data_IF_326683011712
#
_entry.id   IF_326683011712
#
_cell.length_a   1.000
_cell.length_b   1.000
_cell.length_c   1.000
_cell.angle_alpha   90.00
_cell.angle_beta   90.00
_cell.angle_gamma   90.00
#
_symmetry.space_group_name_H-M   'P 1'
#
loop_
_entity.id
_entity.type
_entity.pdbx_description
1 polymer ?
#
# COMPACT_ATOMS: atom_id res chain seq x y z
N UNK A 1 -71.28 -18.41 -31.78
CA UNK A 1 -70.25 -18.74 -31.30
C UNK A 1 -69.41 -17.55 -31.98
N UNK A 2 -68.31 -17.16 -30.55
CA UNK A 2 -67.91 -17.12 -29.59
C UNK A 2 -68.65 -15.83 -28.35
N UNK A 3 -68.53 -15.26 -27.87
CA UNK A 3 -67.93 -15.24 -25.87
C UNK A 3 -66.59 -14.51 -26.51
N UNK A 4 -65.77 -13.79 -26.12
CA UNK A 4 -66.25 -12.88 -24.66
C UNK A 4 -66.39 -11.47 -24.55
N UNK A 5 -66.67 -10.49 -23.99
CA UNK A 5 -67.20 -10.40 -22.50
C UNK A 5 -66.01 -10.54 -21.29
N UNK A 6 -66.49 -9.64 -20.64
CA UNK A 6 -66.42 -8.58 -20.01
C UNK A 6 -65.80 -7.98 -18.46
N UNK A 7 -65.02 -6.43 -18.17
CA UNK A 7 -65.24 -4.82 -18.70
C UNK A 7 -64.46 -4.06 -18.28
N UNK A 8 -64.87 -2.90 -18.31
CA UNK A 8 -63.70 -2.00 -17.50
C UNK A 8 -64.60 -0.66 -17.02
N UNK A 9 -63.54 0.26 -16.85
CA UNK A 9 -64.22 1.40 -15.70
C UNK A 9 -64.73 1.72 -14.62
N UNK A 10 -64.39 2.91 -13.79
CA UNK A 10 -64.64 3.37 -12.52
C UNK A 10 -65.48 4.63 -12.28
N UNK A 11 -65.80 4.93 -11.51
CA UNK A 11 -66.30 6.09 -10.66
C UNK A 11 -67.05 5.92 -9.49
N UNK A 12 -66.95 6.87 -8.34
CA UNK A 12 -66.84 8.18 -8.56
C UNK A 12 -67.73 9.71 -7.79
N UNK A 13 -68.04 9.55 -6.91
CA UNK A 13 -68.56 10.49 -5.51
C UNK A 13 -68.03 10.46 -4.60
N UNK A 14 -67.69 11.25 -3.50
CA UNK A 14 -68.01 12.96 -3.25
C UNK A 14 -69.41 12.63 -2.50
N UNK A 15 -69.81 14.22 -1.32
CA UNK A 15 -69.03 15.01 -0.46
C UNK A 15 -69.81 16.09 0.13
N UNK A 16 -69.53 15.78 2.08
CA UNK A 16 -69.83 17.00 2.27
C UNK A 16 -69.52 16.48 4.00
N UNK A 17 -68.50 17.02 5.04
CA UNK A 17 -68.96 18.66 5.19
C UNK A 17 -70.16 19.18 6.74
N UNK A 18 -70.02 19.03 7.53
CA UNK A 18 -69.24 20.09 8.46
C UNK A 18 -68.67 20.38 9.51
N UNK A 19 -67.58 20.44 10.37
CA UNK A 19 -66.64 20.74 11.45
C UNK A 19 -67.57 19.51 12.69
N UNK A 20 -66.74 19.81 13.91
CA UNK A 20 -65.87 21.31 14.77
C UNK A 20 -65.02 20.81 15.72
N UNK A 21 -63.91 21.51 15.70
CA UNK A 21 -63.22 22.31 16.70
C UNK A 21 -62.57 21.44 18.00
N UNK A 22 -61.08 21.32 18.16
CA UNK A 22 -60.40 21.45 19.50
C UNK A 22 -60.20 20.61 20.28
N UNK A 23 -59.31 20.56 21.20
CA UNK A 23 -58.05 20.93 22.03
C UNK A 23 -57.12 19.78 21.92
N UNK A 24 -55.65 20.20 21.47
CA UNK A 24 -54.05 19.53 22.02
C UNK A 24 -54.16 18.98 23.52
N UNK A 25 -53.27 18.15 23.58
CA UNK A 25 -52.63 18.23 24.52
C UNK A 25 -51.10 16.94 24.46
N UNK A 26 -50.30 17.26 24.42
CA UNK A 26 -48.94 16.86 24.10
C UNK A 26 -48.54 15.80 25.52
N UNK A 27 -48.07 14.42 26.07
CA UNK A 27 -47.33 13.94 26.48
C UNK A 27 -45.44 13.37 25.94
N UNK A 28 -44.80 13.58 25.94
CA UNK A 28 -43.41 13.71 25.56
C UNK A 28 -43.13 12.72 27.07
N UNK A 29 -42.39 11.62 26.89
CA UNK A 29 -41.84 10.80 27.41
C UNK A 29 -40.44 10.15 27.20
N UNK A 30 -39.66 11.55 27.79
CA UNK A 30 -38.37 11.63 27.43
C UNK A 30 -37.22 12.01 29.32
N UNK A 31 -37.09 10.77 29.37
CA UNK A 31 -35.99 10.95 30.67
C UNK A 31 -35.19 10.05 30.34
N UNK A 32 -33.87 10.24 29.46
CA UNK A 32 -32.69 9.75 29.10
C UNK A 32 -31.66 10.17 29.84
N UNK A 33 -31.60 9.95 31.63
CA UNK A 33 -30.91 9.94 32.30
C UNK A 33 -29.57 9.36 31.90
N UNK A 34 -28.54 10.56 31.78
CA UNK A 34 -27.08 9.64 31.84
C UNK A 34 -26.54 9.66 33.38
N UNK A 35 -26.13 8.54 33.96
CA UNK A 35 -25.88 8.15 34.91
C UNK A 35 -24.43 7.93 34.90
N UNK A 36 -23.35 8.28 35.67
CA UNK A 36 -21.92 8.21 35.85
C UNK A 36 -21.56 6.78 36.37
N UNK A 37 -20.16 6.33 36.47
CA UNK A 37 -19.61 5.33 36.71
C UNK A 37 -20.32 3.78 36.82
N UNK A 38 -20.55 3.30 35.67
CA UNK A 38 -18.96 2.48 34.92
C UNK A 38 -19.86 1.99 33.50
N UNK A 39 -19.29 2.32 32.64
CA UNK A 39 -19.29 2.76 31.17
C UNK A 39 -19.76 0.86 30.73
N UNK A 40 -20.27 0.53 29.88
CA UNK A 40 -19.31 -0.65 28.83
C UNK A 40 -18.52 -0.18 27.99
N UNK A 41 -17.53 -0.45 28.42
CA UNK A 41 -15.84 -0.59 26.99
C UNK A 41 -16.16 -1.15 25.77
N UNK A 42 -17.13 -0.16 25.05
CA UNK A 42 -17.69 -1.01 23.51
C UNK A 42 -16.17 0.09 22.80
N UNK A 43 -15.88 -1.07 22.06
CA UNK A 43 -15.05 -0.59 20.90
C UNK A 43 -15.30 -0.48 19.57
N UNK A 44 -14.60 0.29 18.77
CA UNK A 44 -14.75 0.20 17.04
C UNK A 44 -16.32 0.71 16.88
N UNK A 45 -16.65 1.81 18.03
CA UNK A 45 -18.28 2.28 17.42
C UNK A 45 -19.30 2.07 18.23
N UNK A 46 -19.21 0.39 18.83
CA UNK A 46 -19.83 0.12 19.51
C UNK A 46 -20.94 0.73 20.67
N UNK A 47 -22.51 0.03 20.77
CA UNK A 47 -23.30 1.52 21.48
C UNK A 47 -23.36 0.46 23.03
N UNK A 48 -23.11 0.77 23.93
CA UNK A 48 -23.50 0.45 25.20
C UNK A 48 -25.23 0.29 25.61
N UNK A 49 -25.50 -1.07 25.37
CA UNK A 49 -27.38 -0.69 26.33
C UNK A 49 -26.80 -1.47 27.42
N UNK A 50 -28.67 -1.46 28.08
CA UNK A 50 -28.90 -1.96 29.50
C UNK A 50 -30.28 -2.47 29.27
N UNK A 51 -30.54 -3.64 30.51
CA UNK A 51 -32.07 -4.33 30.01
C UNK A 51 -32.55 -4.07 31.35
N UNK A 52 -33.59 -3.16 31.45
CA UNK A 52 -34.16 -2.39 32.78
C UNK A 52 -34.73 -3.55 33.40
N UNK A 53 -35.57 -4.80 33.13
CA UNK A 53 -36.14 -5.22 33.24
C UNK A 53 -35.64 -6.27 33.78
N UNK A 54 -34.49 -6.71 33.67
CA UNK A 54 -33.71 -8.17 34.01
C UNK A 54 -32.36 -7.67 34.11
N UNK A 55 -32.13 -7.28 35.72
CA UNK A 55 -31.03 -7.60 36.19
C UNK A 55 -29.76 -6.74 35.78
N UNK A 56 -30.20 -5.24 35.30
CA UNK A 56 -28.73 -4.93 35.03
C UNK A 56 -27.67 -5.23 34.34
N UNK A 57 -28.34 -5.94 33.21
CA UNK A 57 -27.72 -6.59 32.18
C UNK A 57 -26.92 -5.52 31.18
N UNK A 58 -25.68 -5.41 31.12
CA UNK A 58 -25.10 -4.00 29.94
C UNK A 58 -24.06 -5.29 28.78
N UNK A 59 -24.37 -4.37 28.07
CA UNK A 59 -23.82 -5.38 26.30
C UNK A 59 -23.55 -3.96 25.39
N UNK A 60 -22.87 -4.24 24.38
CA UNK A 60 -22.27 -3.35 23.48
C UNK A 60 -23.03 -4.01 22.52
N UNK A 61 -24.06 -2.78 22.03
CA UNK A 61 -24.44 -3.47 20.56
C UNK A 61 -23.18 -3.21 19.36
N UNK A 62 -22.92 -3.93 18.09
CA UNK A 62 -21.73 -3.63 17.74
C UNK A 62 -22.08 -3.12 16.35
N UNK A 63 -21.58 -2.26 15.65
CA UNK A 63 -21.66 -1.88 13.93
C UNK A 63 -21.65 -3.10 13.40
N UNK A 64 -22.15 -3.63 12.06
CA UNK A 64 -21.37 -4.37 11.16
C UNK A 64 -20.33 -3.86 10.55
N UNK A 65 -19.47 -5.23 10.12
CA UNK A 65 -18.13 -5.15 10.28
C UNK A 65 -17.54 -5.92 11.85
N UNK A 66 -18.27 -5.66 12.95
CA UNK A 66 -17.78 -6.28 14.07
C UNK A 66 -18.39 -6.50 14.97
N UNK A 67 -17.85 -7.59 16.11
CA UNK A 67 -18.35 -8.23 17.01
C UNK A 67 -18.16 -8.81 18.29
N UNK A 68 -18.19 -9.78 18.93
CA UNK A 68 -17.60 -9.98 20.66
C UNK A 68 -18.25 -9.36 21.67
N UNK A 69 -17.92 -9.26 22.70
CA UNK A 69 -18.60 -9.11 24.17
C UNK A 69 -18.34 -7.33 24.11
N UNK A 70 -17.25 -6.76 23.52
CA UNK A 70 -16.74 -5.39 23.21
C UNK A 70 -16.84 -4.40 21.81
N UNK A 71 -17.49 -5.39 21.06
CA UNK A 71 -17.22 -5.09 19.62
C UNK A 71 -15.33 -5.09 19.40
N UNK A 72 -14.56 -6.10 19.96
CA UNK A 72 -13.67 -6.21 20.20
C UNK A 72 -12.95 -6.98 18.75
N UNK A 73 -13.90 -7.90 17.98
CA UNK A 73 -13.72 -8.71 17.11
C UNK A 73 -13.79 -8.05 15.52
N UNK A 74 -12.68 -7.98 14.60
CA UNK A 74 -13.31 -8.09 13.19
C UNK A 74 -14.06 -8.76 12.26
N UNK A 75 -15.15 -8.89 11.97
CA UNK A 75 -16.03 -9.99 11.48
C UNK A 75 -15.20 -10.12 10.19
N UNK A 76 -14.67 -9.08 9.69
CA UNK A 76 -14.49 -9.00 7.48
C UNK A 76 -13.18 -9.13 7.71
N UNK A 77 -11.68 -9.33 8.70
CA UNK A 77 -10.65 -8.63 8.45
C UNK A 77 -10.19 -10.58 8.00
N UNK A 78 -9.90 -10.56 7.01
CA UNK A 78 -9.61 -11.99 6.10
C UNK A 78 -7.99 -11.87 5.85
N UNK A 79 -7.57 -10.60 6.52
CA UNK A 79 -5.62 -10.91 6.61
C UNK A 79 -5.59 -10.02 7.44
N UNK A 80 -4.26 -9.82 7.72
CA UNK A 80 -3.24 -9.47 8.79
C UNK A 80 -2.07 -8.87 7.96
N UNK A 81 -2.25 -6.71 8.59
CA UNK A 81 -1.45 -5.90 8.33
C UNK A 81 -0.28 -5.81 8.96
N UNK A 82 0.89 -5.38 8.42
CA UNK A 82 2.32 -5.13 9.30
C UNK A 82 2.97 -6.47 9.56
N UNK A 83 2.99 -6.72 11.08
CA UNK A 83 3.35 -7.98 11.29
C UNK A 83 2.20 -8.50 12.15
N UNK A 84 0.88 -8.29 12.19
CA UNK A 84 -0.74 -8.15 13.05
C UNK A 84 -0.81 -7.74 14.05
N UNK A 85 0.14 -7.43 15.16
CA UNK A 85 -0.68 -6.76 16.52
C UNK A 85 -1.77 -6.30 16.48
N UNK A 86 -2.39 -5.54 15.27
CA UNK A 86 -3.07 -4.75 15.05
C UNK A 86 -4.78 -5.79 14.29
N UNK A 87 -4.12 -7.06 14.63
CA UNK A 87 -5.53 -7.96 13.87
C UNK A 87 -6.04 -8.62 14.81
N UNK A 88 -7.74 -8.21 14.40
CA UNK A 88 -8.39 -8.53 15.45
C UNK A 88 -9.20 -9.30 14.87
N UNK A 89 -9.18 -10.35 13.44
CA UNK A 89 -9.69 -11.20 12.76
C UNK A 89 -10.18 -12.34 13.50
N UNK A 90 -10.88 -13.41 12.41
CA UNK A 90 -11.19 -14.68 13.02
C UNK A 90 -10.47 -15.96 12.76
N UNK A 91 -9.61 -15.61 12.39
CA UNK A 91 -8.60 -16.74 11.82
C UNK A 91 -7.97 -17.59 12.78
N UNK A 92 -8.29 -18.97 12.88
CA UNK A 92 -7.63 -20.14 13.57
C UNK A 92 -7.18 -21.14 12.60
N UNK A 93 -5.66 -21.81 13.19
CA UNK A 93 -5.09 -22.81 12.59
C UNK A 93 -5.82 -24.35 13.63
N UNK A 94 -5.53 -25.48 12.53
CA UNK A 94 -5.97 -26.34 13.50
C UNK A 94 -5.03 -27.05 14.91
N UNK A 95 -5.61 -26.87 15.92
CA UNK A 95 -4.96 -27.35 17.06
C UNK A 95 -4.49 -25.78 17.61
N UNK A 96 -5.26 -24.68 17.38
CA UNK A 96 -4.78 -23.61 18.09
C UNK A 96 -5.73 -23.42 19.18
N UNK A 97 -5.16 -23.38 20.65
CA UNK A 97 -6.04 -23.25 21.55
C UNK A 97 -6.70 -21.87 22.06
N UNK A 98 -7.34 -22.13 23.17
CA UNK A 98 -8.64 -20.74 23.53
C UNK A 98 -7.15 -20.41 24.58
N UNK A 99 -7.49 -18.71 24.46
CA UNK A 99 -6.70 -18.00 25.28
C UNK A 99 -7.32 -17.54 26.86
N UNK A 100 -8.22 -18.29 26.86
CA UNK A 100 -8.98 -18.65 28.32
C UNK A 100 -9.23 -20.20 28.94
N UNK A 101 -8.22 -20.75 28.04
CA UNK A 101 -8.13 -22.54 28.84
C UNK A 101 -7.14 -22.22 29.67
N UNK A 102 -7.48 -23.16 30.48
CA UNK A 102 -6.92 -23.38 32.15
C UNK A 102 -5.31 -23.75 31.91
N UNK A 103 -5.17 -24.55 30.82
CA UNK A 103 -3.56 -24.75 29.97
C UNK A 103 -2.30 -23.51 30.01
N UNK A 104 -3.06 -22.59 29.22
CA UNK A 104 -3.07 -21.45 28.83
C UNK A 104 -2.68 -20.55 29.80
N UNK A 105 -3.68 -20.08 30.86
CA UNK A 105 -3.90 -18.71 31.71
C UNK A 105 -2.80 -19.49 32.76
N UNK A 106 -2.38 -20.84 33.05
CA UNK A 106 -1.22 -20.98 34.00
C UNK A 106 0.24 -21.58 33.39
N UNK A 107 0.44 -21.36 31.96
CA UNK A 107 1.77 -21.76 31.90
C UNK A 107 2.39 -20.62 30.50
N UNK A 108 1.53 -19.81 29.82
CA UNK A 108 1.33 -18.95 28.70
C UNK A 108 1.60 -17.71 29.58
N UNK A 109 2.67 -16.59 28.57
CA UNK A 109 2.89 -15.33 29.18
C UNK A 109 1.64 -14.66 28.40
N UNK A 110 0.73 -14.97 27.45
CA UNK A 110 -0.18 -14.15 27.09
C UNK A 110 -1.61 -15.01 27.30
N UNK A 111 -2.64 -14.52 28.12
CA UNK A 111 -3.68 -14.82 28.39
C UNK A 111 -5.19 -14.06 28.77
N UNK A 112 -6.19 -14.45 28.66
CA UNK A 112 -7.06 -13.54 28.93
C UNK A 112 -7.13 -12.88 30.29
N UNK A 113 -6.43 -13.49 31.25
CA UNK A 113 -6.91 -12.34 32.68
C UNK A 113 -5.37 -11.42 32.42
N UNK A 114 -4.92 -10.94 31.60
CA UNK A 114 -4.26 -9.75 31.67
C UNK A 114 -4.61 -8.72 31.80
N UNK A 115 -3.94 -7.66 32.43
CA UNK A 115 -4.71 -6.24 32.58
C UNK A 115 -5.08 -5.72 31.20
N UNK A 116 -4.36 -5.67 30.07
CA UNK A 116 -4.48 -5.54 28.75
C UNK A 116 -5.01 -6.33 27.56
N UNK A 117 -5.56 -7.51 27.82
CA UNK A 117 -5.87 -8.79 27.11
C UNK A 117 -6.76 -8.20 26.27
N UNK A 118 -7.57 -7.18 26.47
CA UNK A 118 -8.72 -6.91 25.49
C UNK A 118 -8.21 -5.86 24.42
N UNK A 119 -6.77 -4.88 25.09
CA UNK A 119 -6.59 -4.06 23.83
C UNK A 119 -5.80 -5.24 22.84
N UNK A 120 -5.03 -6.26 23.35
CA UNK A 120 -3.78 -7.31 23.18
C UNK A 120 -4.83 -8.23 22.00
N UNK A 121 -5.86 -8.17 22.00
CA UNK A 121 -7.42 -9.01 21.41
C UNK A 121 -7.45 -10.71 21.53
N UNK A 122 -6.72 -10.41 23.18
CA UNK A 122 -6.94 -11.87 23.63
C UNK A 122 -8.57 -11.74 24.37
N UNK A 123 -9.19 -13.30 24.09
CA UNK A 123 -10.56 -13.11 24.62
C UNK A 123 -10.34 -14.72 24.70
N UNK A 124 -12.04 -14.91 24.84
CA UNK A 124 -13.18 -16.33 24.93
C UNK A 124 -13.19 -17.05 23.83
N UNK A 125 -12.15 -16.79 22.18
CA UNK A 125 -11.94 -17.91 21.34
C UNK A 125 -9.91 -18.19 21.50
N UNK A 126 -9.60 -18.70 20.83
CA UNK A 126 -8.53 -19.58 19.64
C UNK A 126 -7.97 -18.63 18.68
N UNK A 127 -8.75 -17.67 18.31
CA UNK A 127 -7.92 -16.54 16.76
C UNK A 127 -7.02 -16.46 17.27
N UNK A 128 -5.68 -16.15 16.15
CA UNK A 128 -4.28 -16.06 16.19
C UNK A 128 -4.13 -14.53 16.25
N UNK A 129 -3.40 -14.28 17.25
CA UNK A 129 -2.80 -13.12 17.35
C UNK A 129 -1.67 -12.84 17.52
N UNK A 130 -0.80 -10.94 17.51
CA UNK A 130 0.15 -11.11 17.85
C UNK A 130 0.46 -10.30 19.10
N UNK A 131 0.81 -10.95 20.31
CA UNK A 131 0.21 -9.79 21.24
C UNK A 131 1.48 -9.43 22.03
N UNK A 132 2.69 -10.04 21.27
CA UNK A 132 4.27 -10.14 21.45
C UNK A 132 5.09 -9.39 20.47
N UNK A 133 4.50 -8.82 19.68
CA UNK A 133 5.42 -8.51 18.40
C UNK A 133 6.05 -9.08 17.66
N UNK A 134 6.05 -10.65 17.50
CA UNK A 134 6.70 -10.96 16.07
C UNK A 134 6.37 -10.76 15.07
N UNK A 135 7.30 -11.53 13.76
CA UNK A 135 6.76 -11.85 12.74
C UNK A 135 5.50 -11.79 12.26
N UNK A 136 4.46 -12.25 12.66
CA UNK A 136 3.24 -12.53 12.36
C UNK A 136 2.39 -13.20 12.92
N UNK A 137 0.84 -13.11 13.36
CA UNK A 137 0.02 -13.95 14.59
C UNK A 137 0.39 -15.22 14.43
N UNK A 138 0.13 -15.96 15.53
CA UNK A 138 0.42 -17.10 15.95
C UNK A 138 -1.06 -17.34 17.37
N UNK A 139 -0.60 -18.98 17.91
CA UNK A 139 -1.72 -19.47 18.44
C UNK A 139 -0.56 -20.27 19.52
N UNK A 140 -1.22 -20.28 20.41
CA UNK A 140 -0.94 -21.80 21.76
C UNK A 140 -1.20 -23.06 20.60
N UNK A 141 -0.13 -24.15 20.38
CA UNK A 141 -0.67 -25.58 20.35
C UNK A 141 -0.04 -26.55 21.56
N UNK A 142 -0.80 -27.47 21.28
CA UNK A 142 -0.16 -28.72 22.67
C UNK A 142 1.03 -29.35 21.47
N UNK A 143 2.00 -29.66 22.28
CA UNK A 143 3.06 -30.57 22.07
C UNK A 143 3.24 -31.63 23.18
N UNK A 144 2.36 -32.85 23.12
CA UNK A 144 2.52 -33.82 24.52
C UNK A 144 1.93 -33.07 25.53
N UNK A 145 2.48 -32.47 26.61
CA UNK A 145 2.13 -32.35 27.95
C UNK A 145 2.40 -30.64 28.13
N UNK A 146 3.38 -30.28 26.90
CA UNK A 146 3.76 -28.69 26.87
C UNK A 146 2.87 -28.21 26.17
N UNK A 147 2.60 -26.96 26.06
CA UNK A 147 1.97 -25.74 25.17
C UNK A 147 3.21 -25.20 24.86
N UNK A 148 3.04 -24.76 23.54
CA UNK A 148 3.70 -23.58 22.93
C UNK A 148 3.49 -22.49 21.59
N UNK A 149 4.31 -21.52 21.51
CA UNK A 149 3.78 -20.66 20.21
C UNK A 149 3.88 -21.29 18.74
N UNK A 150 2.69 -21.23 18.01
CA UNK A 150 2.93 -21.65 16.85
C UNK A 150 2.33 -20.49 15.65
N UNK A 151 3.02 -19.69 14.75
CA UNK A 151 2.56 -18.97 14.13
C UNK A 151 1.51 -19.77 13.27
N UNK A 152 0.70 -18.86 13.04
CA UNK A 152 -0.30 -19.16 12.17
C UNK A 152 -0.23 -19.18 10.80
N UNK A 153 -0.61 -20.07 9.88
CA UNK A 153 -0.50 -20.15 8.15
C UNK A 153 -1.81 -20.08 7.88
N UNK A 154 -2.84 -19.95 8.78
CA UNK A 154 -4.57 -19.92 7.59
C UNK A 154 -4.62 -18.52 7.27
N UNK A 155 -3.91 -17.75 8.13
CA UNK A 155 -3.68 -15.88 7.77
C UNK A 155 -2.72 -15.52 7.01
N UNK A 156 -3.34 -14.76 6.10
CA UNK A 156 -1.96 -14.67 4.79
C UNK A 156 -2.02 -13.12 5.28
N UNK A 157 -0.82 -12.14 5.11
CA UNK A 157 -0.53 -10.78 5.32
C UNK A 157 -1.29 -10.24 4.44
N UNK A 158 -1.72 -9.16 4.09
CA UNK A 158 -2.30 -8.19 3.61
C UNK A 158 -2.03 -7.58 2.45
N UNK A 159 -1.75 -7.75 1.10
CA UNK A 159 -1.12 -7.38 -0.18
C UNK A 159 0.02 -8.30 -0.61
N UNK A 160 -0.03 -9.51 0.05
CA UNK A 160 1.03 -10.46 -0.02
C UNK A 160 1.10 -11.09 -2.29
N UNK A 161 0.30 -9.71 -2.68
CA UNK A 161 0.64 -10.36 -4.06
C UNK A 161 1.74 -9.16 -4.50
N UNK A 162 2.48 -8.52 -4.19
CA UNK A 162 3.60 -7.82 -4.23
C UNK A 162 4.58 -8.61 -4.69
N UNK A 163 5.23 -7.84 -6.16
CA UNK A 163 6.56 -8.21 -6.58
C UNK A 163 6.11 -9.64 -8.06
N UNK A 164 4.44 -9.92 -8.18
CA UNK A 164 4.11 -11.26 -8.74
C UNK A 164 3.97 -10.21 -10.48
N UNK A 165 3.95 -10.30 -11.12
CA UNK A 165 3.39 -10.32 -12.41
C UNK A 165 3.22 -11.38 -13.48
N UNK A 166 2.17 -10.86 -14.78
CA UNK A 166 1.71 -12.13 -15.33
C UNK A 166 2.26 -12.64 -16.36
N UNK A 167 3.03 -14.13 -15.91
CA UNK A 167 4.30 -14.54 -17.14
C UNK A 167 3.34 -14.84 -18.08
N UNK A 168 3.55 -14.29 -19.10
CA UNK A 168 3.46 -14.04 -20.75
C UNK A 168 4.41 -15.28 -20.96
N UNK A 169 3.95 -16.83 -21.58
CA UNK A 169 5.03 -17.49 -21.54
C UNK A 169 6.39 -17.37 -23.45
N UNK A 170 5.79 -16.20 -23.89
CA UNK A 170 6.24 -15.78 -24.63
C UNK A 170 7.38 -13.96 -24.46
N UNK A 171 8.22 -14.10 -25.45
CA UNK A 171 9.41 -13.04 -25.53
C UNK A 171 10.09 -13.08 -24.09
N UNK A 172 11.16 -13.53 -23.88
CA UNK A 172 12.17 -13.18 -23.32
C UNK A 172 13.17 -12.80 -23.80
N UNK A 173 13.64 -11.58 -24.60
CA UNK A 173 14.74 -11.74 -25.44
C UNK A 173 15.64 -10.43 -24.76
N UNK A 174 16.77 -10.70 -25.04
CA UNK A 174 18.17 -9.99 -24.52
C UNK A 174 18.38 -8.97 -25.39
N UNK A 175 18.21 -7.70 -24.42
CA UNK A 175 18.96 -6.45 -25.38
C UNK A 175 17.97 -5.79 -25.67
N UNK A 176 17.38 -4.58 -24.61
CA UNK A 176 16.63 -3.42 -24.69
C UNK A 176 15.22 -3.96 -25.45
N UNK A 177 14.58 -4.60 -25.08
CA UNK A 177 13.05 -5.07 -25.75
C UNK A 177 12.45 -4.03 -25.24
N UNK A 178 10.94 -3.92 -26.10
CA UNK A 178 9.75 -3.52 -25.99
C UNK A 178 9.09 -4.33 -24.60
N UNK A 179 8.91 -3.78 -23.63
CA UNK A 179 7.69 -4.43 -22.74
C UNK A 179 6.67 -3.82 -22.67
N UNK A 180 5.67 -5.35 -22.53
CA UNK A 180 4.16 -5.30 -22.38
C UNK A 180 3.96 -4.96 -20.78
N UNK A 181 2.66 -4.03 -20.71
CA UNK A 181 3.02 -3.50 -18.63
C UNK A 181 2.98 -4.71 -18.35
N UNK A 182 2.26 -5.85 -18.31
CA UNK A 182 1.84 -6.98 -17.36
C UNK A 182 3.60 -7.64 -17.09
N UNK A 183 4.29 -7.14 -17.89
CA UNK A 183 5.64 -7.76 -17.52
C UNK A 183 6.83 -6.57 -16.51
N UNK A 184 5.84 -5.68 -16.14
CA UNK A 184 6.82 -4.51 -15.28
C UNK A 184 5.24 -3.50 -14.70
N UNK A 185 4.15 -4.22 -13.96
CA UNK A 185 2.77 -3.86 -13.69
C UNK A 185 3.32 -2.53 -12.39
N UNK A 186 4.21 -2.88 -11.61
CA UNK A 186 4.65 -1.47 -10.94
C UNK A 186 5.03 -0.16 -11.40
N UNK A 187 5.40 -0.27 -12.69
CA UNK A 187 5.46 0.80 -13.47
C UNK A 187 4.91 2.13 -13.41
N UNK A 188 5.53 3.23 -13.04
CA UNK A 188 4.58 4.43 -12.68
C UNK A 188 5.41 5.15 -13.87
N UNK A 189 4.14 6.35 -14.80
CA UNK A 189 4.38 6.96 -15.30
C UNK A 189 4.53 8.51 -14.61
N UNK A 190 5.36 9.57 -14.75
CA UNK A 190 4.99 10.75 -13.28
C UNK A 190 4.87 11.72 -14.64
N UNK A 191 3.86 12.30 -15.03
CA UNK A 191 3.66 13.33 -15.84
C UNK A 191 3.62 14.95 -15.25
N UNK A 192 4.20 16.01 -15.53
CA UNK A 192 4.09 17.65 -15.28
C UNK A 192 3.10 17.96 -16.43
N UNK A 193 2.08 18.76 -16.27
CA UNK A 193 1.27 19.81 -16.77
C UNK A 193 2.18 21.20 -16.94
N UNK A 194 2.81 21.32 -18.56
CA UNK A 194 3.39 22.42 -18.68
C UNK A 194 2.57 22.73 -19.71
N UNK A 195 2.12 24.40 -19.50
CA UNK A 195 1.08 25.24 -20.66
C UNK A 195 -0.21 24.48 -20.53
N UNK A 196 -0.80 23.60 -20.30
CA UNK A 196 -1.90 22.58 -20.32
C UNK A 196 -1.60 21.40 -21.05
N UNK A 197 -0.43 21.16 -21.37
CA UNK A 197 -0.05 19.75 -21.99
C UNK A 197 0.97 19.13 -20.93
N UNK A 198 0.19 17.79 -20.80
CA UNK A 198 1.04 16.99 -19.54
C UNK A 198 1.91 16.31 -20.43
N UNK A 199 3.40 16.51 -19.88
CA UNK A 199 4.42 16.08 -20.55
C UNK A 199 5.38 14.86 -19.19
N UNK A 200 5.53 13.94 -19.80
CA UNK A 200 6.16 12.84 -19.52
C UNK A 200 7.78 13.57 -18.59
N UNK A 201 8.04 13.40 -17.51
CA UNK A 201 8.81 13.53 -16.70
C UNK A 201 9.89 12.80 -15.96
N UNK A 202 9.36 11.56 -15.49
CA UNK A 202 10.12 10.71 -14.75
C UNK A 202 9.75 9.37 -14.84
N UNK A 203 10.13 8.37 -14.55
CA UNK A 203 9.68 7.13 -14.16
C UNK A 203 9.26 6.64 -12.17
N UNK A 204 8.43 6.04 -11.80
CA UNK A 204 8.34 5.40 -10.58
C UNK A 204 7.72 3.85 -10.72
N UNK A 205 8.02 3.68 -9.00
CA UNK A 205 7.59 2.14 -8.64
C UNK A 205 6.17 2.28 -7.77
N UNK A 206 5.06 1.49 -8.21
CA UNK A 206 3.96 1.84 -7.03
C UNK A 206 4.54 0.79 -6.26
N UNK A 207 4.41 0.99 -4.98
CA UNK A 207 5.41 0.16 -3.39
C UNK A 207 3.74 -0.26 -2.87
N UNK A 208 3.08 0.60 -2.78
CA UNK A 208 1.65 0.34 -1.60
C UNK A 208 0.28 0.97 -2.85
N UNK A 209 -0.76 0.62 -2.74
CA UNK A 209 -1.98 1.15 -3.88
C UNK A 209 -2.16 2.60 -4.09
N UNK A 210 -1.44 3.18 -2.42
CA UNK A 210 -1.29 4.40 -2.65
C UNK A 210 -0.44 5.70 -2.65
N UNK A 211 1.13 4.74 -3.08
CA UNK A 211 2.00 5.14 -3.26
C UNK A 211 3.00 4.99 -4.03
N UNK A 212 3.58 5.68 -4.84
CA UNK A 212 5.03 5.67 -5.61
C UNK A 212 6.46 6.24 -5.06
N UNK A 213 7.40 5.29 -5.22
CA UNK A 213 8.02 5.36 -5.02
C UNK A 213 9.41 5.81 -6.39
N UNK A 214 10.00 7.06 -6.09
CA UNK A 214 10.60 7.44 -6.86
C UNK A 214 11.78 8.26 -6.50
N UNK A 215 12.51 8.98 -7.95
CA UNK A 215 13.85 9.87 -7.61
C UNK A 215 13.71 11.49 -6.96
N UNK A 216 14.03 12.09 -6.39
CA UNK A 216 14.32 13.29 -5.70
C UNK A 216 14.40 14.21 -7.03
N UNK A 217 15.43 14.23 -7.96
CA UNK A 217 15.98 14.93 -8.67
C UNK A 217 14.43 14.96 -9.66
N UNK A 218 13.39 14.60 -9.79
CA UNK A 218 12.60 14.58 -10.45
C UNK A 218 11.63 15.66 -10.23
N UNK A 219 11.62 16.44 -8.95
CA UNK A 219 10.90 17.32 -8.37
C UNK A 219 11.66 18.60 -7.58
N UNK A 220 13.25 18.79 -8.26
CA UNK A 220 14.08 19.30 -7.22
C UNK A 220 13.86 20.52 -8.06
N UNK A 221 13.75 21.54 -7.86
CA UNK A 221 14.11 23.06 -7.99
C UNK A 221 15.16 24.03 -7.48
N UNK A 222 16.27 24.66 -8.39
CA UNK A 222 17.43 25.48 -7.86
C UNK A 222 16.84 26.41 -6.90
N UNK A 223 15.80 26.87 -6.80
CA UNK A 223 15.62 28.21 -5.61
C UNK A 223 14.51 27.26 -4.59
N UNK A 224 14.74 25.91 -4.65
CA UNK A 224 14.36 25.04 -3.25
C UNK A 224 13.11 25.54 -2.99
N UNK A 225 12.27 25.90 -4.13
CA UNK A 225 10.18 25.84 -3.74
C UNK A 225 10.13 24.51 -3.58
N UNK A 226 8.70 24.31 -3.01
CA UNK A 226 7.92 23.11 -2.90
C UNK A 226 7.19 22.58 -4.29
N UNK A 227 7.35 21.81 -5.19
CA UNK A 227 6.70 21.52 -6.55
C UNK A 227 5.28 21.81 -6.10
N UNK A 228 4.46 22.32 -7.06
CA UNK A 228 3.29 22.75 -7.26
C UNK A 228 2.50 21.27 -7.65
N UNK A 229 2.25 20.93 -6.49
CA UNK A 229 1.66 18.47 -6.64
C UNK A 229 0.10 19.22 -7.68
N UNK A 230 -0.35 20.31 -7.71
CA UNK A 230 -1.55 19.46 -8.37
C UNK A 230 -1.12 19.97 -10.33
N UNK A 231 -0.06 20.63 -10.45
CA UNK A 231 0.82 20.19 -11.67
C UNK A 231 1.22 18.87 -12.16
N UNK A 232 0.92 17.85 -11.02
CA UNK A 232 1.28 16.73 -11.11
C UNK A 232 0.46 15.76 -11.49
N UNK A 233 0.65 14.76 -12.10
CA UNK A 233 -0.39 13.37 -12.16
C UNK A 233 0.45 11.96 -13.12
N UNK A 234 -0.05 10.90 -12.21
CA UNK A 234 0.59 9.62 -12.09
C UNK A 234 -0.40 8.29 -13.10
N UNK A 235 0.56 8.22 -13.61
CA UNK A 235 -0.10 6.65 -15.05
C UNK A 235 0.22 5.74 -14.59
N UNK A 236 -0.53 4.68 -14.14
CA UNK A 236 -0.11 3.10 -13.95
C UNK A 236 -0.90 2.19 -15.33
N UNK A 237 -0.49 0.95 -15.34
CA UNK A 237 -0.83 0.17 -16.43
C UNK A 237 -0.95 0.59 -17.64
N UNK A 238 0.83 1.16 -17.87
CA UNK A 238 0.19 2.46 -19.22
C UNK A 238 1.41 1.37 -19.89
N UNK A 239 1.22 1.08 -21.33
CA UNK A 239 2.09 0.41 -22.03
C UNK A 239 2.80 1.67 -23.20
N UNK A 240 2.23 2.67 -23.80
CA UNK A 240 2.32 3.83 -24.56
C UNK A 240 2.49 5.03 -24.05
N UNK A 241 3.60 5.71 -23.59
CA UNK A 241 3.14 6.90 -23.28
C UNK A 241 2.03 8.06 -23.80
N UNK A 242 2.09 7.94 -25.30
CA UNK A 242 1.23 8.88 -26.13
C UNK A 242 -0.13 8.62 -26.59
N UNK A 243 -0.47 7.36 -26.01
CA UNK A 243 -2.00 6.86 -26.13
C UNK A 243 -2.20 6.52 -24.81
N UNK A 244 -3.94 6.74 -24.87
CA UNK A 244 -4.80 6.39 -23.98
C UNK A 244 -4.91 4.56 -24.25
N UNK A 245 -4.77 4.08 -23.20
CA UNK A 245 -5.03 2.53 -22.89
C UNK A 245 -6.23 2.70 -22.16
N UNK A 246 -6.91 1.39 -22.38
CA UNK A 246 -8.30 1.34 -21.61
C UNK A 246 -8.03 0.42 -20.42
N UNK A 247 -6.81 0.00 -19.73
CA UNK A 247 -6.17 -0.56 -18.70
C UNK A 247 -5.57 0.30 -17.87
N UNK A 248 -5.26 1.71 -18.47
CA UNK A 248 -4.76 2.47 -17.76
C UNK A 248 -5.15 3.21 -16.48
N UNK A 249 -4.49 3.42 -15.40
CA UNK A 249 -5.05 4.34 -14.11
C UNK A 249 -4.54 5.53 -14.06
N UNK A 250 -5.46 6.75 -14.00
CA UNK A 250 -4.80 8.00 -13.64
C UNK A 250 -5.05 8.42 -12.47
N UNK A 251 -4.08 9.28 -11.73
CA UNK A 251 -4.01 10.13 -10.31
C UNK A 251 -3.52 11.28 -10.47
N UNK A 252 -4.32 12.18 -9.33
CA UNK A 252 -3.79 13.22 -8.73
C UNK A 252 -2.71 13.16 -8.05
N UNK A 253 -1.67 14.07 -8.05
CA UNK A 253 -0.90 14.11 -6.56
C UNK A 253 -1.24 14.92 -5.39
N UNK A 254 -1.33 14.04 -4.60
CA UNK A 254 -1.69 14.31 -2.94
C UNK A 254 -1.20 14.68 -2.16
N UNK A 255 -0.08 14.63 -2.10
CA UNK A 255 1.28 14.85 -1.68
C UNK A 255 2.87 14.32 -2.15
N UNK A 256 3.72 15.25 -2.07
CA UNK A 256 5.04 14.84 -2.59
C UNK A 256 6.28 14.47 -1.47
N UNK A 257 6.97 14.08 -1.21
CA UNK A 257 8.32 13.62 -0.15
C UNK A 257 9.33 13.30 -0.87
N UNK A 258 10.04 14.71 -0.78
CA UNK A 258 11.40 14.12 -1.32
C UNK A 258 12.46 13.64 0.34
N UNK A 259 13.51 13.20 -0.02
CA UNK A 259 14.32 13.28 1.20
C UNK A 259 14.85 14.75 1.72
N UNK A 260 14.60 15.31 3.03
CA UNK A 260 15.51 16.04 3.32
C UNK A 260 16.49 16.24 2.75
N UNK A 261 17.25 15.01 2.85
CA UNK A 261 19.05 15.29 2.74
C UNK A 261 19.11 15.08 1.24
N UNK A 262 18.61 15.36 0.02
CA UNK A 262 18.63 15.32 -1.18
C UNK A 262 19.59 16.51 -1.75
N UNK A 263 20.78 15.46 -2.09
CA UNK A 263 21.98 16.58 -2.90
C UNK A 263 22.32 16.27 -4.42
N UNK A 264 22.53 17.37 -4.83
CA UNK A 264 23.88 17.19 -6.56
C UNK A 264 24.42 18.13 -6.84
N UNK A 265 24.80 18.02 -5.14
CA UNK A 265 26.44 19.64 -4.85
C UNK A 265 27.41 18.58 -5.24
N UNK A 266 27.55 17.34 -4.97
CA UNK A 266 28.87 16.05 -5.53
C UNK A 266 28.99 15.56 -6.89
N UNK A 267 28.04 15.99 -8.36
CA UNK A 267 27.43 15.33 -8.80
C UNK A 267 27.18 13.93 -9.12
N UNK A 268 26.71 13.27 -8.01
CA UNK A 268 26.20 12.17 -7.70
C UNK A 268 25.07 11.44 -6.89
N UNK A 269 24.24 13.01 -7.20
CA UNK A 269 22.64 12.53 -5.90
C UNK A 269 22.58 11.72 -4.87
N UNK A 270 23.64 11.87 -3.63
CA UNK A 270 23.15 11.36 -2.96
C UNK A 270 21.55 12.28 -2.26
N UNK A 271 20.95 10.59 -1.51
CA UNK A 271 19.44 11.00 -1.14
C UNK A 271 18.48 10.59 -2.19
N UNK A 272 18.52 10.82 -3.24
CA UNK A 272 18.06 10.48 -4.11
C UNK A 272 16.58 9.62 -4.57
N UNK A 273 15.62 10.30 -3.49
CA UNK A 273 14.16 9.40 -2.93
C UNK A 273 13.50 9.93 -2.90
N UNK A 274 12.35 10.06 -3.64
CA UNK A 274 10.70 10.80 -3.41
C UNK A 274 9.32 9.44 -2.90
N UNK A 275 8.70 10.15 -2.12
CA UNK A 275 7.43 9.38 -2.22
C UNK A 275 6.21 10.40 -2.49
N UNK A 276 5.43 9.82 -3.64
CA UNK A 276 4.21 10.08 -3.73
C UNK A 276 2.97 9.44 -3.47
N UNK A 277 2.35 10.50 -3.12
CA UNK A 277 0.92 10.00 -2.58
C UNK A 277 -0.38 10.17 -3.51
N UNK A 278 -0.27 9.20 -4.21
CA UNK A 278 -1.58 9.07 -5.67
C UNK A 278 -2.81 9.07 -5.25
N UNK A 279 -4.05 9.88 -5.50
CA UNK A 279 -5.47 9.39 -5.21
C UNK A 279 -6.32 9.93 -6.89
N UNK A 280 -7.52 8.86 -7.08
CA UNK A 280 -8.07 9.53 -8.39
C UNK A 280 -9.18 10.97 -7.36
N UNK A 281 -9.89 11.52 -8.44
CA UNK A 281 -10.92 12.84 -8.27
C UNK A 281 -11.93 12.23 -6.75
N UNK A 282 -12.26 11.08 -6.50
CA UNK A 282 -13.03 10.45 -6.12
C UNK A 282 -12.62 10.07 -4.33
N UNK A 283 -11.17 10.08 -4.23
CA UNK A 283 -10.11 9.66 -3.15
C UNK A 283 -9.72 8.40 -3.07
N UNK A 284 -10.10 7.20 -4.06
CA UNK A 284 -9.39 6.17 -4.19
C UNK A 284 -8.08 6.15 -4.47
N UNK A 285 -7.80 5.13 -4.12
CA UNK A 285 -6.27 4.52 -4.64
C UNK A 285 -6.12 3.90 -5.63
N UNK A 286 -4.60 3.09 -5.78
CA UNK A 286 -4.98 1.75 -7.44
C UNK A 286 -5.37 0.41 -7.01
N UNK A 287 -6.56 0.26 -7.74
CA UNK A 287 -6.71 -1.20 -7.82
C UNK A 287 -5.84 -2.42 -8.68
N UNK A 288 -6.10 -3.55 -8.33
CA UNK A 288 -4.73 -4.47 -8.27
C UNK A 288 -5.41 -5.13 -9.89
N UNK A 289 -4.39 -5.18 -10.81
CA UNK A 289 -5.36 -5.47 -12.10
C UNK A 289 -3.87 -6.50 -12.57
N UNK A 290 -4.05 -6.91 -13.84
CA UNK A 290 -2.93 -7.64 -14.67
C UNK A 290 -1.68 -6.67 -15.03
N UNK A 291 -1.98 -5.34 -14.96
CA UNK A 291 -1.38 -4.22 -15.45
C UNK A 291 -1.07 -3.22 -14.59
N UNK A 292 -1.59 -3.44 -13.31
CA UNK A 292 -1.35 -2.09 -12.10
C UNK A 292 -1.23 -3.67 -10.75
N UNK A 293 -0.08 -4.04 -10.27
CA UNK A 293 0.04 -4.40 -8.97
C UNK A 293 1.40 -3.42 -8.32
N UNK A 294 1.68 -3.61 -7.34
CA UNK A 294 2.98 -3.60 -6.08
C UNK A 294 3.93 -3.71 -6.26
N UNK A 295 5.36 -3.61 -6.51
CA UNK A 295 6.61 -4.38 -6.33
C UNK A 295 6.76 -4.50 -4.73
N UNK A 296 7.45 -5.65 -4.70
CA UNK A 296 7.58 -5.46 -3.33
C UNK A 296 8.87 -4.88 -3.00
N UNK A 297 8.49 -3.97 -1.54
CA UNK A 297 9.36 -3.45 -1.35
C UNK A 297 11.10 -4.76 -0.40
N UNK A 298 12.01 -4.52 -0.31
CA UNK A 298 13.16 -5.54 0.06
C UNK A 298 13.17 -5.53 1.29
N UNK A 299 13.58 -6.54 2.16
CA UNK A 299 13.71 -6.43 3.61
C UNK A 299 15.07 -5.99 4.15
N UNK A 300 14.93 -5.51 5.34
CA UNK A 300 16.20 -4.58 5.78
C UNK A 300 17.49 -4.64 5.47
N UNK A 301 17.77 -5.94 6.08
CA UNK A 301 18.96 -6.55 5.41
C UNK A 301 19.72 -7.33 4.60
N UNK A 302 18.52 -6.73 3.21
CA UNK A 302 18.97 -7.78 1.66
C UNK A 302 20.13 -7.18 1.16
N UNK A 303 21.16 -8.03 1.31
CA UNK A 303 22.33 -8.06 0.67
C UNK A 303 22.24 -8.89 -0.72
N UNK A 304 22.25 -8.64 -2.04
CA UNK A 304 22.02 -9.34 -3.13
C UNK A 304 23.51 -9.85 -3.82
N UNK A 305 24.26 -10.80 -3.97
CA UNK A 305 25.58 -11.00 -4.20
C UNK A 305 25.75 -10.21 -5.51
N UNK A 306 27.05 -9.67 -6.07
CA UNK A 306 27.32 -9.56 -6.96
C UNK A 306 27.52 -10.32 -8.04
N UNK A 307 26.89 -9.30 -9.55
CA UNK A 307 26.80 -10.48 -10.95
C UNK A 307 25.17 -10.59 -10.51
N UNK A 308 24.10 -10.45 -9.13
CA UNK A 308 22.75 -10.87 -9.61
C UNK A 308 22.17 -10.59 -10.58
N UNK A 309 21.37 -11.04 -11.42
CA UNK A 309 20.36 -10.51 -12.70
C UNK A 309 19.34 -9.56 -12.12
N UNK A 310 19.43 -8.25 -12.04
CA UNK A 310 17.98 -7.43 -12.20
C UNK A 310 17.18 -7.40 -13.63
N UNK A 311 16.15 -6.39 -13.76
CA UNK A 311 15.83 -5.81 -14.88
C UNK A 311 15.36 -4.43 -14.34
N UNK A 312 15.58 -3.30 -15.40
CA UNK A 312 15.27 -2.04 -14.96
C UNK A 312 13.84 -1.69 -16.19
N UNK A 313 12.87 -1.09 -16.09
CA UNK A 313 12.04 -0.29 -16.94
C UNK A 313 11.58 1.06 -17.06
N UNK A 314 11.27 1.18 -17.74
CA UNK A 314 10.62 2.65 -18.43
C UNK A 314 10.59 3.27 -19.37
N UNK A 315 9.81 4.50 -19.94
CA UNK A 315 10.30 5.07 -21.19
C UNK A 315 11.38 6.11 -21.37
N UNK A 316 12.02 6.00 -20.97
CA UNK A 316 13.60 6.99 -21.21
C UNK A 316 13.90 6.92 -22.33
N UNK A 317 14.95 8.06 -22.90
CA UNK A 317 15.43 7.82 -24.76
C UNK A 317 15.70 6.40 -24.62
N UNK A 318 16.58 5.80 -25.65
CA UNK A 318 16.70 4.80 -26.58
C UNK A 318 18.23 5.03 -26.99
N UNK A 319 18.46 6.40 -26.34
CA UNK A 319 20.41 7.41 -26.89
C UNK A 319 20.27 8.48 -26.01
N UNK A 320 21.60 8.59 -25.07
CA UNK A 320 22.07 9.76 -24.82
C UNK A 320 21.12 11.32 -25.42
N UNK A 321 21.81 10.72 -26.74
CA UNK A 321 21.38 11.69 -27.67
C UNK A 321 20.01 12.21 -28.37
N UNK A 322 19.31 11.01 -28.18
CA UNK A 322 17.96 11.40 -28.66
C UNK A 322 17.04 12.73 -28.38
N UNK A 323 16.25 13.00 -29.05
CA UNK A 323 15.54 14.24 -28.88
C UNK A 323 14.13 13.81 -28.33
N UNK A 324 13.25 12.70 -28.64
CA UNK A 324 11.64 12.04 -27.92
C UNK A 324 12.63 11.13 -27.17
N UNK A 325 11.76 10.85 -26.00
CA UNK A 325 11.15 9.64 -25.12
C UNK A 325 11.19 8.20 -26.16
N UNK A 326 11.07 6.97 -25.38
CA UNK A 326 10.58 6.10 -26.10
C UNK A 326 8.79 6.07 -25.67
N UNK A 327 8.66 6.11 -27.17
CA UNK A 327 6.97 6.30 -27.25
C UNK A 327 6.52 4.96 -26.29
N UNK A 328 7.07 3.57 -26.07
CA UNK A 328 6.41 2.22 -25.77
C UNK A 328 7.23 2.15 -24.74
N UNK A 329 7.23 1.21 -23.67
CA UNK A 329 7.83 0.94 -22.31
C UNK A 329 9.14 0.35 -22.63
N UNK A 330 9.84 0.29 -22.28
CA UNK A 330 11.05 -0.61 -22.42
C UNK A 330 10.97 -1.31 -21.46
N UNK A 331 12.20 -2.45 -21.50
CA UNK A 331 12.64 -3.25 -20.34
C UNK A 331 14.61 -3.88 -20.83
N UNK A 332 15.26 -3.17 -19.80
CA UNK A 332 16.57 -4.20 -20.12
C UNK A 332 17.03 -5.16 -18.78
N UNK A 333 17.79 -5.66 -19.01
CA UNK A 333 19.06 -6.88 -18.25
C UNK A 333 20.04 -6.07 -17.66
N UNK A 334 20.18 -5.78 -16.03
CA UNK A 334 21.21 -5.38 -15.97
C UNK A 334 21.67 -6.40 -14.46
N UNK A 335 23.05 -6.72 -14.34
CA UNK A 335 23.68 -7.47 -13.35
C UNK A 335 24.17 -6.09 -12.35
N UNK A 336 24.12 -6.51 -11.20
CA UNK A 336 24.84 -5.96 -9.91
C UNK A 336 26.21 -5.76 -9.89
N UNK A 337 26.99 -4.65 -9.55
CA UNK A 337 28.17 -4.17 -9.86
C UNK A 337 28.59 -4.63 -8.44
N UNK A 338 30.10 -4.46 -8.14
CA UNK A 338 30.13 -4.82 -6.52
C UNK A 338 30.76 -3.19 -5.97
N UNK A 339 30.56 -2.91 -4.61
CA UNK A 339 30.34 -1.29 -4.03
C UNK A 339 32.15 -1.02 -4.42
N UNK A 340 32.95 -2.03 -3.96
CA UNK A 340 34.37 -1.74 -4.71
C UNK A 340 34.83 -1.51 -6.25
N UNK A 341 34.00 -2.12 -7.20
CA UNK A 341 34.87 -1.80 -8.46
C UNK A 341 33.84 -0.57 -8.63
N UNK A 342 32.51 -0.27 -7.81
CA UNK A 342 31.83 0.51 -8.89
C UNK A 342 32.86 2.20 -8.21
N UNK A 343 33.33 2.33 -6.91
CA UNK A 343 33.48 3.31 -6.43
C UNK A 343 35.28 3.58 -6.90
N UNK A 344 35.79 2.52 -6.89
CA UNK A 344 37.06 2.39 -7.21
C UNK A 344 37.54 2.19 -8.84
N UNK A 345 37.13 1.76 -9.91
CA UNK A 345 37.41 1.12 -10.85
C UNK A 345 36.42 1.76 -11.99
N UNK A 346 35.70 2.10 -11.81
CA UNK A 346 34.22 3.05 -12.65
C UNK A 346 33.76 4.25 -12.35
N UNK A 347 34.13 5.26 -11.43
CA UNK A 347 33.84 6.39 -10.61
C UNK A 347 34.86 6.24 -9.39
N UNK A 348 34.47 7.20 -8.32
CA UNK A 348 34.71 7.82 -7.39
C UNK A 348 33.97 7.60 -5.99
N UNK A 349 34.64 7.38 -4.95
CA UNK A 349 34.07 7.52 -3.71
C UNK A 349 33.17 9.18 -2.84
N UNK A 350 33.17 10.22 -3.65
CA UNK A 350 32.66 10.84 -3.41
C UNK A 350 31.38 11.36 -4.23
N UNK A 351 31.52 10.28 -5.40
CA UNK A 351 29.99 10.55 -6.29
C UNK A 351 29.28 9.11 -6.02
N UNK A 352 29.99 8.25 -5.83
CA UNK A 352 29.31 6.90 -5.35
C UNK A 352 28.97 6.75 -3.71
N UNK A 353 28.10 7.30 -3.31
CA UNK A 353 27.89 6.39 -1.23
C UNK A 353 27.89 5.23 -1.20
N UNK A 354 27.67 4.89 0.10
CA UNK A 354 26.79 3.26 0.61
C UNK A 354 24.97 3.90 0.75
N UNK A 355 24.53 4.90 -0.02
CA UNK A 355 23.09 4.81 0.02
C UNK A 355 23.08 4.25 -1.47
N UNK A 356 23.88 3.89 -2.08
CA UNK A 356 23.92 3.62 -3.49
C UNK A 356 24.27 2.19 -4.16
N UNK A 357 23.63 1.97 -5.08
CA UNK A 357 24.68 0.26 -5.81
C UNK A 357 23.89 0.53 -7.25
N UNK A 358 25.43 -0.20 -8.05
CA UNK A 358 25.20 -0.15 -9.32
C UNK A 358 24.94 -0.73 -9.93
N UNK A 359 24.52 -0.89 -11.53
CA UNK A 359 24.44 -2.07 -12.61
C UNK A 359 24.22 -1.77 -13.66
N UNK A 360 25.04 -2.08 -14.88
CA UNK A 360 25.11 -2.55 -16.12
C UNK A 360 25.38 -3.55 -16.74
N UNK A 361 24.75 -4.15 -17.51
CA UNK A 361 24.48 -4.59 -18.69
C UNK A 361 25.48 -5.40 -18.98
N UNK A 362 26.34 -6.90 -18.69
CA UNK A 362 27.97 -7.38 -18.87
C UNK A 362 28.52 -6.66 -20.47
N UNK A 363 27.48 -6.93 -21.45
CA UNK A 363 27.90 -6.34 -22.49
C UNK A 363 28.34 -5.00 -22.86
N UNK A 364 27.80 -4.39 -21.70
CA UNK A 364 27.45 -2.53 -22.23
C UNK A 364 26.53 -2.23 -23.66
N UNK A 365 26.19 -2.81 -23.94
CA UNK A 365 24.85 -2.62 -24.95
C UNK A 365 23.76 -1.99 -24.32
N UNK A 366 23.40 -1.95 -23.42
CA UNK A 366 22.31 -1.36 -22.83
C UNK A 366 22.23 -1.08 -21.32
N UNK A 367 21.51 -0.26 -20.83
CA UNK A 367 21.47 0.92 -19.53
C UNK A 367 20.29 1.61 -19.41
N UNK A 368 20.39 2.38 -18.28
CA UNK A 368 19.28 3.05 -18.21
C UNK A 368 19.49 4.59 -18.41
N UNK A 369 18.93 5.86 -19.18
CA UNK A 369 19.11 6.73 -19.70
C UNK A 369 17.90 7.61 -19.27
N UNK A 370 17.54 9.21 -19.29
CA UNK A 370 17.19 9.90 -19.44
C UNK A 370 15.89 9.94 -19.94
N UNK A 371 14.90 9.68 -18.63
CA UNK A 371 13.43 10.24 -18.78
C UNK A 371 13.13 8.19 -18.02
N UNK A 372 14.46 7.79 -17.92
CA UNK A 372 14.16 6.37 -16.95
C UNK A 372 14.43 6.92 -15.26
N UNK A 373 14.45 7.87 -15.33
CA UNK A 373 15.09 7.98 -14.04
C UNK A 373 13.65 8.13 -12.68
N UNK A 374 14.13 7.64 -11.69
CA UNK A 374 12.87 7.14 -10.80
C UNK A 374 12.35 6.08 -10.76
N UNK A 375 12.64 5.26 -12.38
CA UNK A 375 11.72 4.50 -12.33
C UNK A 375 12.62 3.17 -11.28
N UNK A 376 11.81 2.20 -11.57
CA UNK A 376 12.26 0.71 -10.94
C UNK A 376 13.69 -0.18 -11.35
N UNK A 377 14.65 -0.37 -10.65
CA UNK A 377 15.59 -1.62 -10.89
C UNK A 377 14.73 -2.97 -9.77
N UNK A 378 14.17 -3.90 -10.41
CA UNK A 378 13.96 -4.82 -10.15
C UNK A 378 14.68 -6.06 -10.25
N UNK A 379 15.00 -6.62 -9.11
CA UNK A 379 15.58 -7.96 -8.96
C UNK A 379 14.61 -9.13 -8.49
N UNK A 380 15.23 -10.12 -8.83
CA UNK A 380 14.02 -11.58 -8.36
C UNK A 380 14.74 -11.93 -7.00
N UNK A 381 13.98 -12.09 -6.14
CA UNK A 381 14.50 -12.42 -4.34
C UNK A 381 12.76 -13.43 -3.57
N UNK A 382 13.30 -14.25 -3.86
CA UNK A 382 12.15 -15.84 -3.14
C UNK A 382 10.87 -15.84 -4.26
N UNK A 383 11.20 -16.19 -5.39
CA UNK A 383 10.09 -16.03 -6.41
C UNK A 383 8.88 -14.89 -6.55
N UNK A 384 9.81 -13.61 -6.45
CA UNK A 384 9.32 -12.31 -6.41
C UNK A 384 9.90 -11.27 -6.56
N UNK A 385 9.30 -10.16 -7.94
CA UNK A 385 10.17 -8.85 -8.31
C UNK A 385 10.30 -8.71 -7.01
N UNK A 386 11.60 -7.78 -6.60
CA UNK A 386 11.80 -6.77 -5.45
C UNK A 386 12.52 -5.82 -5.75
N UNK A 387 12.04 -4.39 -5.46
CA UNK A 387 12.76 -3.12 -5.88
C UNK A 387 13.98 -3.02 -4.90
N UNK A 388 14.98 -2.97 -5.82
CA UNK A 388 16.77 -2.99 -4.83
C UNK A 388 17.32 -1.67 -5.36
N UNK A 389 16.63 -1.29 -6.44
CA UNK A 389 17.23 0.33 -6.75
C UNK A 389 16.25 1.16 -7.38
N UNK A 390 16.44 2.71 -7.58
CA UNK A 390 15.78 3.37 -8.59
C UNK A 390 16.28 4.21 -8.94
N UNK A 391 16.14 4.01 -10.41
CA UNK A 391 16.93 5.05 -11.57
C UNK A 391 17.54 6.48 -10.67
N UNK A 392 19.21 6.64 -10.88
CA UNK A 392 19.33 8.22 -10.38
C UNK A 392 19.89 8.63 -11.53
N UNK A 393 21.26 8.11 -11.76
CA UNK A 393 22.53 8.77 -12.61
C UNK A 393 23.43 7.67 -13.52
N UNK A 394 23.91 8.15 -14.54
CA UNK A 394 25.10 8.02 -14.67
C UNK A 394 26.23 8.52 -15.90
N UNK A 395 27.39 8.12 -15.98
CA UNK A 395 28.11 9.42 -16.99
C UNK A 395 27.59 8.87 -18.49
N UNK A 396 26.18 9.57 -18.69
CA UNK A 396 25.90 8.82 -20.36
C UNK A 396 25.16 7.29 -20.26
N UNK A 397 24.37 6.83 -20.98
CA UNK A 397 24.05 5.36 -21.01
C UNK A 397 24.51 4.82 -21.65
N UNK A 398 24.53 3.40 -20.98
CA UNK A 398 25.24 2.17 -22.26
C UNK A 398 26.68 2.60 -21.85
N UNK A 399 27.44 3.25 -21.47
CA UNK A 399 28.77 3.49 -21.99
C UNK A 399 29.91 2.21 -20.91
N UNK A 400 30.41 1.61 -22.06
CA UNK A 400 31.37 0.62 -21.65
C UNK A 400 32.09 1.13 -20.34
N UNK A 401 32.26 0.64 -19.30
CA UNK A 401 33.21 0.77 -18.02
C UNK A 401 32.29 1.76 -17.06
N UNK A 402 31.03 2.31 -17.35
CA UNK A 402 30.14 3.39 -16.91
C UNK A 402 28.96 3.10 -16.65
N UNK A 403 28.77 2.01 -15.40
CA UNK A 403 27.53 1.59 -15.46
C UNK A 403 26.55 2.66 -14.64
N UNK A 404 25.51 1.99 -14.95
CA UNK A 404 24.32 3.04 -13.85
C UNK A 404 24.39 3.12 -12.43
N UNK A 405 23.78 4.15 -12.03
CA UNK A 405 24.28 4.24 -10.29
C UNK A 405 22.68 4.58 -9.74
N UNK A 406 21.97 3.70 -8.69
CA UNK A 406 20.85 3.41 -8.77
C UNK A 406 20.98 3.79 -6.71
N UNK A 407 19.57 4.57 -6.87
CA UNK A 407 19.47 5.05 -4.87
C UNK A 407 18.98 3.44 -4.20
N UNK A 408 19.97 2.99 -3.59
CA UNK A 408 19.87 1.35 -2.90
C UNK A 408 18.53 1.74 -1.57
N UNK A 409 17.23 1.02 -2.24
CA UNK A 409 16.06 1.09 -0.95
C UNK A 409 15.96 0.64 0.39
N UNK A 410 17.00 -0.68 -0.05
CA UNK A 410 17.38 -1.06 1.52
C UNK A 410 18.00 0.01 2.36
N UNK A 411 18.69 0.96 2.14
CA UNK A 411 18.93 2.56 3.04
C UNK A 411 18.15 2.61 3.51
N UNK A 412 16.77 3.11 2.82
CA UNK A 412 15.71 3.89 2.75
C UNK A 412 14.43 3.60 3.78
N UNK A 413 14.56 2.35 3.78
CA UNK A 413 13.10 1.68 4.46
C UNK A 413 12.61 2.62 5.93
N UNK A 414 13.27 2.54 6.56
CA UNK A 414 12.91 2.99 7.84
C UNK A 414 12.12 4.58 7.77
N UNK A 415 12.35 5.60 5.90
CA UNK A 415 12.43 6.69 5.98
C UNK A 415 10.75 6.33 5.21
N UNK A 416 11.23 5.85 4.47
CA UNK A 416 10.23 5.13 3.63
C UNK A 416 8.96 4.51 4.35
N UNK A 417 9.09 3.73 5.64
CA UNK A 417 7.45 3.27 6.44
C UNK A 417 7.52 4.73 7.12
N UNK A 418 8.28 5.44 7.76
CA UNK A 418 7.87 6.97 8.60
C UNK A 418 6.90 7.87 7.67
N UNK A 419 7.44 7.93 6.60
CA UNK A 419 6.43 8.82 5.71
C UNK A 419 4.92 8.32 5.66
N UNK A 420 5.06 6.95 5.11
CA UNK A 420 3.46 6.19 4.24
C UNK A 420 2.69 6.48 5.63
N UNK A 421 3.62 5.93 7.22
CA UNK A 421 2.62 5.90 8.53
C UNK A 421 2.33 7.46 8.92
N UNK A 422 3.04 8.36 8.89
CA UNK A 422 2.89 9.45 9.37
C UNK A 422 2.11 10.51 8.64
N UNK A 423 1.37 10.38 7.58
CA UNK A 423 0.51 10.79 6.86
C UNK A 423 -1.05 9.82 7.11
N UNK A 424 -0.61 9.17 7.48
CA UNK A 424 -2.44 7.83 8.25
C UNK A 424 -2.45 8.59 9.16
N UNK A 425 -2.01 8.99 10.30
CA UNK A 425 -1.92 9.66 10.86
C UNK A 425 -2.66 11.02 11.00
N UNK A 426 -1.61 11.53 10.21
CA UNK A 426 -2.32 13.59 9.98
C UNK A 426 -3.72 13.57 8.95
N UNK A 427 -4.79 12.29 8.41
CA UNK A 427 -5.46 11.99 8.02
C UNK A 427 -6.53 11.53 9.17
N UNK A 428 -6.60 11.09 10.26
CA UNK A 428 -7.52 11.07 11.19
C UNK A 428 -7.44 12.00 12.01
N UNK A 429 -7.38 13.42 11.57
CA UNK A 429 -7.05 14.14 13.15
C UNK A 429 -8.19 15.51 12.20
N UNK A 430 -9.42 14.93 12.13
CA UNK A 430 -10.91 16.40 12.14
C UNK A 430 -10.47 17.33 12.64
N UNK A 431 -10.78 18.39 12.48
CA UNK A 431 -10.79 19.70 13.50
C UNK A 431 -12.19 19.62 14.24
N UNK A 432 -11.77 19.75 15.95
CA UNK A 432 -13.13 19.83 16.63
C UNK A 432 -13.83 21.14 16.30
N UNK A 433 -15.22 20.52 16.42
CA UNK A 433 -16.38 21.71 15.70
C UNK A 433 -16.71 22.94 17.38
N UNK A 434 -16.00 24.32 17.31
CA UNK A 434 -16.19 25.23 17.76
C UNK A 434 -17.68 25.37 18.12
#
# INVERSE_FOLDING_TARGET
>A
MKLLIFLTITLGTLVTGLDSVYIRQYYKLSHKHRSQHRECHCLNGGTCITYQFFSQIKRCLCPEGYGGLHCEIDTDSMCYSGNGESYRGMAADPGCLYWDLPSVIRRGDYHVDLKNALQLGLGKHNYCRNPNGRSRPWCYTKRGYSIQETPCSTIEKCGSTCGQRSFSKYFKIVGGSQAEVETQPWIAGIFQNMMGTDQFLCGGSLIDPCWVLTAAHCFYDLTKKQPNKSAYKVFLGKSVLNATDEHEQVFMVDEIISHPDFTDYTGGNDNDIALIRIRTASGQCAVESNYVRTVCLPEKNLELYDNTRCEIAGYGKQNFYDIYYAQRLMSATVNLISQDTCKNKYYDSIRVTDNMVCAGDPAWETDACKGDSGGPMVCEHNGRMTLYGIVSWGDGCAKKNKPGVYTRVTRYLNWIDSNMNAVVTKSRSFPEPK
#
